data_IF_045406274821
#
_entry.id   IF_045406274821
#
_cell.length_a   1.000
_cell.length_b   1.000
_cell.length_c   1.000
_cell.angle_alpha   90.00
_cell.angle_beta   90.00
_cell.angle_gamma   90.00
#
_symmetry.space_group_name_H-M   'P 1'
#
loop_
_entity.id
_entity.type
_entity.pdbx_description
1 polymer ?
#
# COMPACT_ATOMS: atom_id res chain seq x y z
N UNK A 1 -9.24 -5.06 37.51
CA UNK A 1 -7.95 -4.17 37.05
C UNK A 1 -7.21 -4.65 35.69
N UNK A 2 -7.60 -3.92 34.88
CA UNK A 2 -7.62 -4.39 33.19
C UNK A 2 -5.53 -4.58 33.03
N UNK A 3 -5.02 -5.39 33.08
CA UNK A 3 -3.42 -5.60 32.67
C UNK A 3 -3.52 -5.64 31.76
N UNK A 4 -3.29 -3.77 31.47
CA UNK A 4 -2.80 -3.67 30.04
C UNK A 4 -1.27 -4.55 29.53
N UNK A 5 -0.97 -5.32 28.45
CA UNK A 5 -0.02 -5.77 27.52
C UNK A 5 0.93 -4.43 27.47
N UNK A 6 2.27 -4.60 28.00
CA UNK A 6 3.14 -3.29 28.10
C UNK A 6 3.30 -3.45 26.26
N UNK A 7 3.33 -1.81 25.76
CA UNK A 7 3.17 -1.68 23.93
C UNK A 7 4.17 -2.38 23.33
N UNK A 8 5.40 -2.72 23.71
CA UNK A 8 6.39 -3.41 23.38
C UNK A 8 5.71 -4.68 23.16
N UNK A 9 5.27 -5.07 23.61
CA UNK A 9 5.10 -7.02 23.85
C UNK A 9 3.81 -7.19 22.91
N UNK A 10 2.71 -6.05 22.45
CA UNK A 10 1.97 -5.95 21.41
C UNK A 10 2.20 -5.70 20.20
N UNK A 11 3.33 -4.60 19.95
CA UNK A 11 4.33 -4.54 18.97
C UNK A 11 4.68 -6.09 18.11
N UNK A 12 5.87 -6.35 19.25
CA UNK A 12 6.87 -7.71 19.07
C UNK A 12 5.39 -9.35 18.46
N UNK A 13 4.23 -9.37 18.89
CA UNK A 13 3.34 -10.20 18.65
C UNK A 13 2.83 -9.76 17.33
N UNK A 14 2.43 -8.14 16.72
CA UNK A 14 1.91 -7.90 15.40
C UNK A 14 3.01 -7.85 14.45
N UNK A 15 4.41 -7.97 14.82
CA UNK A 15 5.40 -7.91 13.99
C UNK A 15 5.50 -9.12 13.21
N UNK A 16 5.43 -10.42 14.58
CA UNK A 16 5.38 -11.57 14.05
C UNK A 16 4.34 -12.14 13.22
N UNK A 17 3.28 -11.28 13.52
CA UNK A 17 1.97 -11.53 12.49
C UNK A 17 1.88 -10.60 11.55
N UNK A 18 2.96 -10.12 11.01
CA UNK A 18 2.91 -9.11 9.88
C UNK A 18 2.50 -9.64 8.40
N UNK A 19 2.94 -10.98 8.23
CA UNK A 19 2.51 -11.69 7.06
C UNK A 19 1.13 -12.60 7.15
N UNK A 20 0.88 -12.37 8.27
CA UNK A 20 -0.77 -12.95 8.28
C UNK A 20 -2.03 -11.71 8.55
N UNK A 21 -1.94 -11.35 7.19
CA UNK A 21 -3.44 -10.43 6.90
C UNK A 21 -4.54 -10.65 7.69
N UNK A 22 -4.99 -11.87 8.09
CA UNK A 22 -6.22 -12.83 8.62
C UNK A 22 -5.88 -12.30 10.35
N UNK A 23 -5.35 -12.46 10.68
CA UNK A 23 -4.77 -12.71 11.96
C UNK A 23 -4.71 -11.58 12.35
N UNK A 24 -3.84 -10.00 11.91
CA UNK A 24 -4.00 -8.81 12.00
C UNK A 24 -5.47 -8.43 11.75
N UNK A 25 -6.38 -8.40 11.09
CA UNK A 25 -7.55 -8.18 11.14
C UNK A 25 -8.34 -8.42 12.37
N UNK A 26 -8.56 -9.60 12.79
CA UNK A 26 -8.82 -10.31 14.05
C UNK A 26 -8.27 -9.59 15.17
N UNK A 27 -7.00 -9.16 15.61
CA UNK A 27 -6.32 -8.24 16.50
C UNK A 27 -6.51 -6.97 16.10
N UNK A 28 -6.88 -6.31 15.26
CA UNK A 28 -7.27 -5.26 15.45
C UNK A 28 -8.59 -5.14 15.70
N UNK A 29 -9.42 -5.90 16.25
CA UNK A 29 -10.30 -5.96 17.00
C UNK A 29 -10.66 -6.12 18.58
N UNK A 30 -9.34 -6.38 19.13
CA UNK A 30 -9.22 -6.65 20.70
C UNK A 30 -9.23 -5.59 21.28
N UNK A 31 -8.61 -4.59 20.70
CA UNK A 31 -8.50 -2.93 21.92
C UNK A 31 -8.04 -2.00 21.35
N UNK A 32 -8.45 -0.63 21.36
CA UNK A 32 -7.66 0.49 20.89
C UNK A 32 -5.93 -0.10 20.44
N UNK A 33 -5.24 -0.49 21.34
CA UNK A 33 -3.65 -0.49 21.03
C UNK A 33 -3.46 -1.11 20.13
N UNK A 34 -4.11 -2.43 20.17
CA UNK A 34 -3.97 -3.11 18.82
C UNK A 34 -4.65 -2.83 17.43
N UNK A 35 -5.50 -2.36 17.56
CA UNK A 35 -6.20 -1.17 16.56
C UNK A 35 -5.17 -0.36 16.19
N UNK A 36 -4.21 0.34 16.37
CA UNK A 36 -3.02 1.46 15.47
C UNK A 36 -2.60 0.75 15.61
N UNK A 37 -1.97 -0.16 15.77
CA UNK A 37 -0.31 -0.97 15.63
C UNK A 37 -0.86 -2.15 14.51
N UNK A 38 -2.40 -2.81 14.67
CA UNK A 38 -2.93 -4.11 13.56
C UNK A 38 -2.66 -3.19 12.12
N UNK A 39 -3.23 -1.80 12.23
CA UNK A 39 -3.32 -1.01 11.31
C UNK A 39 -2.40 -0.58 10.63
N UNK A 40 -1.12 -0.54 11.45
CA UNK A 40 0.31 0.15 10.59
C UNK A 40 0.63 -1.01 9.77
N UNK A 41 0.79 -2.37 10.14
CA UNK A 41 1.09 -3.35 9.12
C UNK A 41 -0.22 -3.99 8.10
N UNK A 42 -1.43 -3.70 8.27
CA UNK A 42 -2.57 -3.79 7.49
C UNK A 42 -2.36 -2.65 5.94
N UNK A 43 -1.81 -1.31 6.73
CA UNK A 43 -2.15 -0.68 5.67
C UNK A 43 -0.42 -0.17 4.95
N UNK A 44 0.47 -0.81 5.28
CA UNK A 44 1.85 -0.59 4.93
C UNK A 44 1.95 -1.20 3.57
N UNK A 45 1.58 -2.45 3.52
CA UNK A 45 1.63 -2.58 1.53
C UNK A 45 0.21 -2.34 1.27
N UNK A 46 0.06 -1.95 0.13
CA UNK A 46 -1.00 -1.16 -0.87
C UNK A 46 -0.83 -2.41 -2.13
N UNK A 47 -2.11 -2.98 -2.73
CA UNK A 47 -1.43 -3.66 -4.23
C UNK A 47 -2.61 -2.60 -4.98
N UNK A 48 -1.92 -2.00 -6.33
CA UNK A 48 -2.90 -1.72 -7.19
C UNK A 48 -3.12 -2.32 -8.20
N UNK A 49 -4.08 -2.47 -9.15
CA UNK A 49 -4.64 -3.00 -9.96
C UNK A 49 -5.03 -2.20 -11.21
N UNK A 50 -4.94 -2.55 -12.38
CA UNK A 50 -5.78 -1.54 -13.22
C UNK A 50 -7.16 -1.68 -12.78
N UNK A 51 -8.23 -2.63 -12.87
CA UNK A 51 -9.09 -2.26 -12.42
C UNK A 51 -9.37 -1.60 -10.58
N UNK A 52 -8.73 -1.74 -10.47
CA UNK A 52 -8.96 -0.66 -8.60
C UNK A 52 -8.11 0.34 -8.81
N UNK A 53 -7.20 1.03 -9.30
CA UNK A 53 -6.87 1.86 -9.21
C UNK A 53 -7.51 3.38 -9.02
N UNK A 54 -8.75 3.39 -10.11
CA UNK A 54 -9.65 4.25 -10.15
C UNK A 54 -10.30 4.06 -8.88
N UNK A 55 -10.94 3.21 -8.01
CA UNK A 55 -11.87 3.52 -6.68
C UNK A 55 -10.34 3.97 -5.65
N UNK A 56 -9.67 3.43 -5.74
CA UNK A 56 -8.43 3.96 -4.84
C UNK A 56 -8.05 5.36 -4.91
N UNK A 57 -8.39 5.27 -6.19
CA UNK A 57 -8.06 7.11 -6.46
C UNK A 57 -8.92 8.07 -5.46
N UNK A 58 -10.16 7.47 -6.22
CA UNK A 58 -11.43 8.11 -5.09
C UNK A 58 -11.21 7.73 -3.59
N UNK A 59 -10.62 6.72 -3.22
CA UNK A 59 -10.92 7.15 -1.74
C UNK A 59 -9.39 7.87 -1.16
N UNK A 60 -8.27 8.36 -2.08
CA UNK A 60 -6.64 9.52 -2.09
C UNK A 60 -8.10 10.72 -2.04
N UNK A 61 -8.96 10.53 -2.78
CA UNK A 61 -9.22 12.28 -2.69
C UNK A 61 -10.32 12.88 -1.51
N UNK A 62 -11.10 11.52 -0.95
CA UNK A 62 -11.44 12.05 0.31
C UNK A 62 -10.49 12.46 1.62
N UNK A 63 -11.15 13.51 1.85
CA UNK A 63 -10.13 14.50 2.75
C UNK A 63 -9.75 13.84 4.44
N UNK A 64 -10.87 12.54 4.52
CA UNK A 64 -10.95 11.93 5.88
C UNK A 64 -10.19 10.45 5.75
N UNK A 65 -9.25 10.39 4.69
CA UNK A 65 -8.14 9.33 4.51
C UNK A 65 -7.48 9.03 5.49
N UNK A 66 -6.74 8.72 6.35
CA UNK A 66 -6.27 8.24 7.78
C UNK A 66 -5.10 7.77 7.68
N UNK A 67 -4.91 6.49 6.49
CA UNK A 67 -4.28 5.39 5.48
C UNK A 67 -2.93 6.06 4.73
N UNK A 68 -3.34 6.59 4.48
CA UNK A 68 -2.02 7.60 3.74
C UNK A 68 -0.77 7.67 3.96
N UNK A 69 -0.60 7.95 5.36
CA UNK A 69 0.91 7.89 5.95
C UNK A 69 1.60 6.55 6.16
N UNK A 70 0.96 5.55 6.24
CA UNK A 70 0.92 4.22 6.48
C UNK A 70 1.82 3.27 5.56
N UNK A 71 1.08 3.90 4.40
CA UNK A 71 1.30 3.49 2.64
C UNK A 71 2.49 3.61 2.77
N UNK A 72 3.99 2.24 2.95
CA UNK A 72 5.64 2.26 2.43
C UNK A 72 6.02 1.51 1.05
N UNK A 73 4.82 0.78 0.66
CA UNK A 73 5.21 -0.83 -0.05
C UNK A 73 3.95 -0.70 -1.41
N UNK A 74 4.13 0.26 -2.15
CA UNK A 74 2.94 -0.38 -3.23
C UNK A 74 3.54 -1.24 -4.46
N UNK A 75 2.59 -2.15 -4.85
CA UNK A 75 2.66 -3.65 -5.42
C UNK A 75 1.74 -3.09 -6.97
N UNK A 76 2.04 -2.84 -8.00
CA UNK A 76 1.38 -2.17 -9.24
C UNK A 76 1.68 -3.93 -10.35
N UNK A 77 0.21 -4.50 -9.95
CA UNK A 77 -0.05 -6.01 -10.54
C UNK A 77 -1.00 -5.20 -11.37
N UNK A 78 -0.64 -6.18 -12.86
CA UNK A 78 -1.47 -6.29 -13.86
C UNK A 78 -1.77 -5.02 -14.56
N UNK A 79 -0.10 -3.90 -14.60
CA UNK A 79 -0.17 -2.84 -15.37
C UNK A 79 -1.40 -1.51 -14.79
N UNK A 80 -1.37 -1.72 -13.39
CA UNK A 80 -1.88 0.27 -13.51
C UNK A 80 -1.85 1.11 -13.80
N UNK A 81 -0.66 1.35 -14.71
CA UNK A 81 -0.45 1.94 -15.39
C UNK A 81 -1.30 2.43 -16.88
N UNK A 82 -1.61 1.78 -17.26
CA UNK A 82 -2.33 1.58 -18.90
C UNK A 82 -3.60 2.21 -18.18
N UNK A 83 -4.23 1.98 -17.05
CA UNK A 83 -5.57 3.09 -16.83
C UNK A 83 -5.26 4.62 -16.43
N UNK A 84 -3.81 4.54 -16.31
CA UNK A 84 -3.74 6.37 -16.01
C UNK A 84 -3.88 7.23 -17.24
N UNK A 85 -5.21 7.24 -17.41
CA UNK A 85 -5.83 8.23 -18.31
C UNK A 85 -5.75 9.11 -17.85
N UNK A 86 -5.23 10.31 -18.65
CA UNK A 86 -4.38 11.15 -18.30
C UNK A 86 -4.22 12.68 -16.73
N UNK A 87 -3.31 12.36 -16.46
CA UNK A 87 -2.80 13.44 -15.11
C UNK A 87 -3.81 12.88 -13.60
N UNK A 88 -4.82 12.68 -14.08
CA UNK A 88 -5.86 13.41 -12.85
C UNK A 88 -5.16 12.51 -11.54
N UNK A 89 -5.05 10.57 -12.27
CA UNK A 89 -4.78 9.74 -10.95
C UNK A 89 -2.95 9.68 -10.66
N UNK A 90 -2.50 10.43 -11.67
CA UNK A 90 -1.20 10.80 -11.41
C UNK A 90 -1.13 11.76 -10.22
N UNK A 91 -1.77 12.74 -10.08
CA UNK A 91 -2.08 13.91 -8.94
C UNK A 91 -2.32 13.29 -7.70
N UNK A 92 -3.04 12.51 -7.81
CA UNK A 92 -3.79 11.67 -6.47
C UNK A 92 -2.74 11.21 -5.69
N UNK A 93 -1.90 10.00 -6.83
CA UNK A 93 -1.08 9.33 -6.05
C UNK A 93 0.29 10.04 -5.77
N UNK A 94 0.54 11.44 -6.32
CA UNK A 94 1.20 12.28 -5.35
C UNK A 94 1.01 12.66 -3.91
N UNK A 95 -0.32 12.19 -3.28
CA UNK A 95 -0.51 12.42 -1.92
C UNK A 95 0.16 11.29 -1.28
N UNK A 96 0.84 10.42 -1.89
CA UNK A 96 1.58 8.78 -1.44
C UNK A 96 2.79 9.93 -0.43
N UNK A 97 3.06 10.07 -0.40
CA UNK A 97 4.57 10.89 0.16
C UNK A 97 5.63 9.72 1.07
N UNK A 98 5.06 8.80 1.94
CA UNK A 98 5.99 8.23 2.53
C UNK A 98 5.71 7.11 1.65
N UNK A 99 5.48 6.79 0.52
CA UNK A 99 6.29 5.58 -0.16
C UNK A 99 7.43 5.24 -0.63
N UNK A 100 8.07 4.63 0.04
CA UNK A 100 9.64 3.77 -0.26
C UNK A 100 9.77 3.02 -1.55
N UNK A 101 9.23 1.94 -1.08
CA UNK A 101 9.57 0.61 -2.32
C UNK A 101 8.25 0.91 -3.19
N UNK A 102 8.81 0.73 -4.74
CA UNK A 102 7.67 0.73 -5.48
C UNK A 102 7.67 -1.04 -6.44
N UNK A 103 6.82 -1.98 -6.48
CA UNK A 103 7.15 -3.25 -6.71
C UNK A 103 6.16 -3.28 -8.17
N UNK A 104 6.55 -3.57 -9.40
CA UNK A 104 6.27 -3.38 -10.34
C UNK A 104 5.67 -5.04 -10.58
N UNK A 105 4.73 -5.87 -10.68
CA UNK A 105 4.57 -6.98 -11.37
C UNK A 105 3.33 -7.36 -12.70
N UNK A 106 4.31 -8.11 -13.54
CA UNK A 106 3.72 -8.60 -14.56
C UNK A 106 4.07 -7.57 -16.54
N UNK A 107 4.04 -7.81 -17.15
CA UNK A 107 4.40 -7.60 -18.35
C UNK A 107 4.24 -6.06 -18.97
N UNK A 108 5.27 -5.43 -19.32
CA UNK A 108 5.15 -3.97 -19.66
C UNK A 108 5.36 -3.99 -21.26
N UNK A 109 3.75 -3.61 -21.76
CA UNK A 109 4.20 -3.68 -23.03
C UNK A 109 4.75 -2.22 -23.55
N UNK A 110 5.82 -2.20 -24.77
CA UNK A 110 6.10 -1.48 -25.43
C UNK A 110 5.30 0.17 -25.61
N UNK A 111 4.20 -0.06 -25.79
CA UNK A 111 3.00 1.11 -25.48
C UNK A 111 2.71 1.54 -24.69
N UNK A 112 3.15 0.86 -23.26
CA UNK A 112 2.93 1.49 -22.17
C UNK A 112 3.85 2.30 -21.27
N UNK A 113 5.02 2.32 -21.83
CA UNK A 113 6.35 2.67 -21.02
C UNK A 113 6.03 4.39 -21.05
N UNK A 114 5.20 5.04 -21.65
CA UNK A 114 4.54 6.80 -21.40
C UNK A 114 4.04 6.51 -19.96
N UNK A 115 2.69 6.15 -19.95
CA UNK A 115 2.07 5.83 -19.04
C UNK A 115 2.90 4.97 -17.49
N UNK A 116 3.52 4.72 -17.89
CA UNK A 116 4.58 3.96 -16.92
C UNK A 116 5.58 4.74 -16.13
N UNK A 117 6.12 5.86 -17.15
CA UNK A 117 6.97 6.53 -16.33
C UNK A 117 6.26 8.08 -16.20
N UNK A 118 4.65 8.22 -16.08
CA UNK A 118 3.95 8.97 -15.51
C UNK A 118 3.80 8.44 -14.17
N UNK A 119 3.58 7.58 -14.11
CA UNK A 119 3.18 7.03 -12.78
C UNK A 119 4.50 6.41 -11.88
N UNK A 120 5.31 6.20 -12.17
CA UNK A 120 6.58 6.23 -11.55
C UNK A 120 6.79 7.88 -11.46
N UNK A 121 6.61 8.95 -11.81
CA UNK A 121 6.71 10.61 -11.69
C UNK A 121 5.88 10.72 -10.36
N UNK A 122 4.30 10.03 -10.06
CA UNK A 122 3.58 10.24 -9.56
C UNK A 122 3.73 10.14 -8.03
N UNK A 123 5.39 9.11 -7.86
CA UNK A 123 5.86 9.19 -6.25
C UNK A 123 7.18 9.96 -5.89
N UNK A 124 6.69 11.13 -5.22
CA UNK A 124 7.97 11.71 -4.84
C UNK A 124 9.03 11.43 -4.13
N UNK A 125 8.74 10.05 -3.09
CA UNK A 125 9.37 9.86 -2.24
C UNK A 125 10.17 8.32 -2.46
N UNK A 126 9.57 7.37 -3.79
CA UNK A 126 10.04 6.38 -4.28
C UNK A 126 11.78 6.08 -4.20
N UNK A 127 12.01 5.09 -3.54
CA UNK A 127 13.54 5.34 -3.49
C UNK A 127 14.43 4.05 -4.17
N UNK A 128 13.41 2.79 -4.02
CA UNK A 128 13.65 1.80 -4.85
C UNK A 128 12.38 1.41 -5.66
N UNK A 129 12.62 0.69 -6.46
CA UNK A 129 11.83 0.10 -7.50
C UNK A 129 12.49 -1.02 -7.90
N UNK A 130 11.74 -2.04 -7.32
CA UNK A 130 11.62 -3.69 -7.98
C UNK A 130 10.55 -3.90 -8.74
N UNK A 131 11.15 -4.96 -10.06
CA UNK A 131 10.25 -6.04 -10.81
C UNK A 131 10.23 -6.76 -10.39
N UNK A 132 9.11 -7.55 -9.72
CA UNK A 132 9.03 -8.53 -9.22
C UNK A 132 8.32 -9.89 -10.55
N UNK A 133 8.63 -10.55 -11.01
CA UNK A 133 8.02 -11.93 -11.34
C UNK A 133 7.12 -12.15 -10.34
N UNK A 134 6.20 -12.11 -10.70
CA UNK A 134 4.71 -12.62 -9.99
C UNK A 134 4.67 -14.41 -9.23
N UNK A 135 5.67 -14.33 -8.48
CA UNK A 135 5.44 -15.78 -7.29
C UNK A 135 4.62 -15.46 -6.18
N UNK A 136 3.38 -15.76 -5.91
CA UNK A 136 3.19 -15.01 -4.45
C UNK A 136 3.21 -16.16 -3.52
N UNK A 137 4.26 -16.08 -2.63
CA UNK A 137 4.03 -17.30 -1.32
C UNK A 137 2.64 -17.88 -1.19
N UNK A 138 2.46 -19.14 -1.09
CA UNK A 138 1.01 -19.85 -0.86
C UNK A 138 0.41 -19.82 0.46
#
# INVERSE_FOLDING_TARGET
>A
MITQLPQELVEAILDHLADDLRSLKACSLVSRIWFSRSRFHLFETCCLMSNTISDFCKVLRSPDCTFLPYIRHINALNGPWEDVDGDVNAVDLRRLTSVRTLTISGAVNASAYGSLRTFLGAFPAVMRVALLDCHAPE
#
